data_IF_779030567944
#
_entry.id   IF_779030567944
#
_cell.length_a   1.000
_cell.length_b   1.000
_cell.length_c   1.000
_cell.angle_alpha   90.00
_cell.angle_beta   90.00
_cell.angle_gamma   90.00
#
_symmetry.space_group_name_H-M   'P 1'
#
loop_
_entity.id
_entity.type
_entity.pdbx_description
1 polymer ?
#
# COMPACT_ATOMS: atom_id res chain seq x y z
N UNK A 1 12.14 -14.54 7.95
CA UNK A 1 11.23 -15.90 6.89
C UNK A 1 10.02 -15.73 7.84
N UNK A 2 8.87 -15.71 7.67
CA UNK A 2 7.13 -16.30 7.82
C UNK A 2 7.31 -17.19 8.73
N UNK A 3 6.40 -16.65 9.75
CA UNK A 3 6.12 -17.91 10.73
C UNK A 3 5.37 -18.93 9.97
N UNK A 4 5.39 -20.28 10.28
CA UNK A 4 4.05 -21.22 9.81
C UNK A 4 3.21 -20.62 10.54
N UNK A 5 1.65 -20.87 9.54
CA UNK A 5 0.45 -20.69 10.44
C UNK A 5 0.11 -19.40 9.65
N UNK A 6 0.67 -18.26 9.19
CA UNK A 6 0.68 -16.85 9.48
C UNK A 6 0.47 -16.43 8.11
N UNK A 7 -0.08 -15.26 7.72
CA UNK A 7 0.06 -14.80 6.76
C UNK A 7 0.40 -13.40 6.95
N UNK A 8 0.96 -12.61 5.79
CA UNK A 8 1.24 -11.26 5.85
C UNK A 8 -0.10 -10.06 5.60
N UNK A 9 0.12 -9.26 6.88
CA UNK A 9 -1.01 -7.87 6.61
C UNK A 9 0.03 -6.66 6.43
N UNK A 10 -0.65 -5.67 5.33
CA UNK A 10 0.27 -4.46 5.50
C UNK A 10 -0.76 -3.47 5.35
N UNK A 11 0.00 -2.02 6.11
CA UNK A 11 -1.29 -0.94 6.32
C UNK A 11 0.04 0.20 5.27
N UNK A 12 -0.95 0.65 4.47
CA UNK A 12 -0.38 2.09 4.12
C UNK A 12 -1.15 3.28 4.55
N UNK A 13 -1.06 4.74 5.02
CA UNK A 13 -1.76 5.47 4.76
C UNK A 13 -1.27 6.58 4.42
N UNK A 14 -1.97 7.42 3.65
CA UNK A 14 -1.53 8.45 2.83
C UNK A 14 -2.53 9.97 3.14
N UNK A 15 -1.77 11.13 2.84
CA UNK A 15 -2.93 12.57 3.24
C UNK A 15 -3.06 12.85 1.61
N UNK A 16 -3.99 12.55 0.89
CA UNK A 16 -4.49 13.66 -0.33
C UNK A 16 -3.99 15.03 0.10
N UNK A 17 -3.10 15.43 -1.60
CA UNK A 17 -2.98 17.08 -1.46
C UNK A 17 -4.19 17.91 -1.96
N UNK A 18 -5.49 17.09 -1.75
CA UNK A 18 -6.95 17.97 -2.43
C UNK A 18 -7.88 16.66 -1.37
N UNK A 19 -9.11 17.20 -1.65
CA UNK A 19 -10.21 16.41 -1.61
C UNK A 19 -10.73 15.30 -2.44
N UNK A 20 -10.95 14.36 -2.26
CA UNK A 20 -11.63 13.30 -3.38
C UNK A 20 -12.12 13.57 -4.20
N UNK A 21 -12.98 14.98 -4.32
CA UNK A 21 -13.54 15.17 -5.56
C UNK A 21 -12.80 16.34 -6.36
N UNK A 22 -11.69 16.60 -5.91
CA UNK A 22 -10.98 17.63 -6.40
C UNK A 22 -10.32 16.99 -7.86
N UNK A 23 -9.91 17.60 -8.79
CA UNK A 23 -9.53 16.75 -9.77
C UNK A 23 -7.91 16.65 -10.15
N UNK A 24 -7.62 17.38 -9.05
CA UNK A 24 -5.98 17.25 -8.77
C UNK A 24 -5.86 15.42 -8.00
N UNK A 25 -6.78 15.05 -7.69
CA UNK A 25 -6.78 13.56 -7.43
C UNK A 25 -7.46 12.85 -8.17
N UNK A 26 -8.03 13.03 -9.39
CA UNK A 26 -8.76 12.68 -10.24
C UNK A 26 -8.38 11.16 -10.73
N UNK A 27 -7.28 11.36 -11.18
CA UNK A 27 -6.36 10.08 -12.08
C UNK A 27 -6.37 9.26 -11.20
N UNK A 28 -6.15 9.07 -9.30
CA UNK A 28 -6.14 8.65 -8.33
C UNK A 28 -7.51 7.96 -8.02
N UNK A 29 -8.44 8.66 -7.51
CA UNK A 29 -9.47 8.14 -7.19
C UNK A 29 -10.28 7.15 -8.59
N UNK A 30 -10.54 7.42 -9.91
CA UNK A 30 -10.67 6.47 -10.90
C UNK A 30 -9.69 5.09 -11.12
N UNK A 31 -8.87 5.04 -10.54
CA UNK A 31 -8.14 3.98 -10.69
C UNK A 31 -8.85 3.10 -9.13
N UNK A 32 -9.20 3.49 -8.79
CA UNK A 32 -9.20 2.90 -6.66
C UNK A 32 -9.62 1.26 -7.19
N UNK A 33 -11.37 1.50 -7.98
CA UNK A 33 -11.69 0.30 -8.34
C UNK A 33 -11.29 -0.71 -9.06
N UNK A 34 -10.49 -0.53 -10.39
CA UNK A 34 -9.65 -0.56 -10.87
C UNK A 34 -7.99 -2.04 -10.52
N UNK A 35 -7.31 -1.07 -9.96
CA UNK A 35 -6.20 -1.38 -8.91
C UNK A 35 -6.83 -2.72 -7.53
N UNK A 36 -7.57 -1.82 -7.03
CA UNK A 36 -8.64 -3.01 -5.89
C UNK A 36 -8.83 -4.29 -6.42
N UNK A 37 -9.49 -4.36 -7.76
CA UNK A 37 -10.40 -5.37 -7.88
C UNK A 37 -9.59 -6.26 -9.04
N UNK A 38 -8.23 -5.98 -9.17
CA UNK A 38 -7.06 -6.36 -9.04
C UNK A 38 -6.42 -6.89 -8.74
N UNK A 39 -5.96 -6.78 -7.05
CA UNK A 39 -5.49 -6.96 -5.91
C UNK A 39 -6.43 -8.08 -5.62
N UNK A 40 -7.78 -8.19 -5.47
CA UNK A 40 -8.70 -9.52 -5.60
C UNK A 40 -8.81 -10.51 -6.01
N UNK A 41 -8.09 -10.65 -7.42
CA UNK A 41 -7.99 -11.28 -8.13
C UNK A 41 -5.93 -11.90 -8.54
N UNK A 42 -5.75 -11.35 -7.32
CA UNK A 42 -3.87 -11.91 -7.59
C UNK A 42 -4.16 -13.30 -6.70
N UNK A 43 -3.00 -14.06 -7.24
CA UNK A 43 -2.77 -14.98 -6.63
C UNK A 43 -1.86 -14.42 -5.11
N UNK A 44 -2.79 -15.78 -3.86
CA UNK A 44 -2.06 -15.28 -2.49
C UNK A 44 -3.02 -14.11 -1.91
N UNK A 45 -3.74 -13.65 -2.99
CA UNK A 45 -4.68 -12.58 -2.13
C UNK A 45 -5.92 -13.00 -1.12
N UNK A 46 -5.74 -12.43 0.43
CA UNK A 46 -6.57 -13.12 1.34
C UNK A 46 -7.81 -11.86 1.90
N UNK A 47 -7.56 -11.10 2.36
CA UNK A 47 -8.21 -9.79 2.55
C UNK A 47 -7.93 -8.59 2.32
N UNK A 48 -9.15 -7.72 1.96
CA UNK A 48 -9.24 -6.25 1.94
C UNK A 48 -10.19 -5.32 2.82
N UNK A 49 -9.34 -4.02 4.07
CA UNK A 49 -10.24 -3.24 3.92
C UNK A 49 -10.83 -2.80 3.37
N UNK A 50 -12.57 -2.87 3.51
CA UNK A 50 -13.14 -2.18 2.50
C UNK A 50 -14.24 -0.97 3.03
N UNK A 51 -13.79 -0.14 2.06
CA UNK A 51 -14.93 0.83 2.61
C UNK A 51 -16.74 0.78 2.52
N UNK A 52 -17.43 1.49 1.79
CA UNK A 52 -18.84 1.55 1.93
C UNK A 52 -18.88 0.65 0.68
N UNK A 53 -18.51 0.66 -0.14
CA UNK A 53 -18.67 -0.21 -1.32
C UNK A 53 -19.73 1.01 -2.60
N UNK A 54 -19.31 2.10 -2.36
CA UNK A 54 -19.84 3.22 -3.11
C UNK A 54 -18.74 3.02 -4.88
N UNK A 55 -18.76 2.91 -5.64
CA UNK A 55 -18.28 3.12 -7.10
C UNK A 55 -17.37 4.30 -6.71
N UNK A 56 -16.13 3.68 -6.91
CA UNK A 56 -14.71 4.99 -7.32
C UNK A 56 -14.22 5.26 -5.97
N UNK A 57 -14.93 5.01 -4.54
CA UNK A 57 -14.64 5.47 -3.47
C UNK A 57 -13.40 3.99 -2.86
N UNK A 58 -13.08 3.33 -3.34
CA UNK A 58 -12.38 1.74 -2.26
C UNK A 58 -12.30 2.31 -1.06
N UNK A 59 -11.40 2.14 -0.48
CA UNK A 59 -11.31 2.19 0.97
C UNK A 59 -10.74 3.79 1.86
N UNK A 60 -10.94 5.03 0.74
CA UNK A 60 -10.64 6.19 0.97
C UNK A 60 -11.91 6.70 2.01
N UNK A 61 -12.85 5.99 2.18
CA UNK A 61 -13.61 6.33 3.73
C UNK A 61 -13.34 6.26 4.94
N UNK A 62 -12.08 4.97 5.18
CA UNK A 62 -11.88 4.73 6.36
C UNK A 62 -10.36 5.74 6.34
N UNK A 63 -10.85 6.81 6.96
CA UNK A 63 -10.29 8.20 7.13
C UNK A 63 -10.00 8.22 8.75
N UNK A 64 -8.35 8.55 8.76
CA UNK A 64 -7.76 8.20 10.68
C UNK A 64 -7.86 10.20 10.91
N UNK A 65 -8.71 9.46 11.90
CA UNK A 65 -9.02 11.22 12.90
C UNK A 65 -10.12 11.75 12.00
N UNK A 66 -10.23 13.19 12.44
CA UNK A 66 -11.13 13.90 11.82
C UNK A 66 -10.60 15.04 10.58
N UNK A 67 -9.46 14.38 9.87
CA UNK A 67 -9.09 14.82 8.21
C UNK A 67 -9.91 13.63 7.29
N UNK A 68 -10.26 14.20 6.55
CA UNK A 68 -10.90 13.32 5.73
C UNK A 68 -10.12 12.93 4.19
N UNK A 69 -9.15 13.84 4.36
CA UNK A 69 -8.13 13.61 3.28
C UNK A 69 -6.79 12.43 3.54
N UNK A 70 -7.19 12.06 5.25
CA UNK A 70 -6.25 11.28 5.79
C UNK A 70 -6.86 9.51 4.99
N UNK A 71 -6.33 8.67 4.05
CA UNK A 71 -6.84 7.02 3.96
C UNK A 71 -5.75 6.73 3.90
N UNK A 72 -6.30 5.25 4.44
CA UNK A 72 -6.25 4.32 4.41
C UNK A 72 -6.42 2.89 3.59
N UNK A 73 -5.03 1.94 3.20
CA UNK A 73 -5.28 1.05 2.40
C UNK A 73 -4.85 -0.50 3.64
N UNK A 74 -5.16 -1.12 3.72
CA UNK A 74 -4.59 -2.39 4.22
C UNK A 74 -5.60 -3.81 3.71
N UNK A 75 -4.28 -4.47 3.49
CA UNK A 75 -4.58 -5.84 2.68
C UNK A 75 -3.68 -7.25 3.70
N UNK A 76 -4.09 -8.06 3.45
CA UNK A 76 -4.05 -9.35 4.23
C UNK A 76 -3.65 -10.15 2.71
N UNK A 77 -2.12 -11.13 2.98
CA UNK A 77 -2.25 -11.99 1.64
C UNK A 77 -1.55 -13.02 2.22
N UNK A 78 -1.16 -14.06 1.71
CA UNK A 78 -0.75 -15.49 1.92
C UNK A 78 0.73 -15.25 2.40
N UNK A 79 1.34 -14.80 1.65
CA UNK A 79 3.08 -14.40 1.90
C UNK A 79 3.94 -12.98 1.20
N UNK A 80 4.58 -12.80 1.42
CA UNK A 80 5.66 -11.81 1.02
C UNK A 80 5.42 -11.43 0.00
N UNK A 81 5.78 -12.39 -1.20
CA UNK A 81 5.76 -12.58 -2.58
C UNK A 81 4.77 -11.94 -3.26
N UNK A 82 3.30 -12.52 -2.87
CA UNK A 82 2.43 -11.95 -3.30
C UNK A 82 2.08 -10.99 -3.42
N UNK A 83 2.39 -10.25 -2.23
CA UNK A 83 2.02 -8.71 -2.07
C UNK A 83 3.17 -8.18 -3.12
N UNK A 84 4.30 -8.33 -3.26
CA UNK A 84 5.32 -7.82 -3.94
C UNK A 84 5.22 -8.37 -5.32
N UNK A 85 4.68 -9.33 -5.73
CA UNK A 85 4.27 -8.94 -6.99
C UNK A 85 3.01 -8.06 -6.93
N UNK A 86 1.98 -8.06 -6.50
CA UNK A 86 0.96 -7.26 -7.02
C UNK A 86 1.70 -5.55 -6.83
N UNK A 87 2.12 -5.35 -5.83
CA UNK A 87 2.93 -4.03 -5.65
C UNK A 87 3.43 -3.78 -6.61
N UNK A 88 4.71 -4.49 -6.85
CA UNK A 88 6.08 -3.88 -7.98
C UNK A 88 5.63 -4.45 -9.44
N UNK A 89 4.94 -5.07 -9.90
CA UNK A 89 4.78 -6.39 -11.17
C UNK A 89 3.32 -6.20 -11.64
N UNK A 90 2.69 -5.30 -10.78
CA UNK A 90 1.14 -5.52 -11.75
C UNK A 90 0.70 -3.76 -12.24
N UNK A 91 -0.40 -3.36 -12.52
CA UNK A 91 -0.80 -1.74 -13.00
C UNK A 91 -0.04 -0.86 -11.18
N UNK A 92 -0.37 -1.58 -10.32
CA UNK A 92 -0.27 -0.70 -9.13
C UNK A 92 1.15 -0.48 -9.09
N UNK A 93 2.46 -0.46 -9.57
CA UNK A 93 3.66 -0.24 -9.59
C UNK A 93 3.57 1.44 -10.28
N UNK A 94 2.27 1.54 -11.59
CA UNK A 94 2.40 2.84 -12.31
C UNK A 94 1.80 3.81 -11.03
N UNK A 95 0.99 3.59 -10.48
CA UNK A 95 0.12 4.24 -9.17
C UNK A 95 1.22 4.32 -8.28
N UNK A 96 2.17 3.65 -7.84
CA UNK A 96 3.13 3.86 -6.71
C UNK A 96 4.17 4.54 -6.87
N UNK A 97 4.54 4.68 -7.99
CA UNK A 97 5.44 5.42 -8.70
C UNK A 97 4.81 6.80 -8.92
N UNK A 98 3.37 7.30 -9.61
CA UNK A 98 3.02 8.13 -9.18
C UNK A 98 2.17 9.09 -8.10
N UNK A 99 2.70 8.77 -6.86
CA UNK A 99 2.24 8.69 -5.80
C UNK A 99 2.25 9.96 -5.33
N UNK A 100 3.32 10.47 -5.22
CA UNK A 100 4.22 11.92 -5.06
C UNK A 100 2.72 13.02 -5.76
N UNK A 101 2.00 12.88 -6.58
CA UNK A 101 1.34 13.52 -7.31
C UNK A 101 -0.11 13.91 -6.84
N UNK A 102 -0.26 12.88 -5.87
CA UNK A 102 -1.58 12.71 -5.30
C UNK A 102 -1.43 12.97 -3.62
N UNK A 103 -0.65 12.35 -2.59
CA UNK A 103 0.04 12.82 -2.01
C UNK A 103 0.58 13.62 -1.22
N UNK A 104 0.97 14.04 -0.14
CA UNK A 104 1.67 14.36 0.82
C UNK A 104 2.74 14.28 1.58
N UNK A 105 3.93 14.27 1.30
CA UNK A 105 5.14 13.70 2.13
C UNK A 105 4.67 13.87 3.40
N UNK A 106 4.71 12.84 4.41
CA UNK A 106 4.05 12.61 5.56
C UNK A 106 5.93 12.39 6.60
N UNK A 107 5.75 13.12 7.45
CA UNK A 107 7.28 13.38 8.28
C UNK A 107 7.06 12.18 9.18
N UNK A 108 6.42 11.33 9.05
CA UNK A 108 6.73 10.04 10.02
C UNK A 108 5.96 8.90 9.03
N UNK A 109 6.33 7.47 9.72
CA UNK A 109 5.90 6.13 8.78
C UNK A 109 4.42 6.34 8.05
N UNK A 110 4.72 5.66 7.32
CA UNK A 110 3.70 5.97 6.17
C UNK A 110 2.97 4.03 5.65
N UNK A 111 3.65 3.89 5.77
CA UNK A 111 3.94 2.23 5.82
C UNK A 111 4.28 0.92 6.77
N UNK A 112 3.49 -0.11 7.01
CA UNK A 112 3.77 -1.34 8.08
C UNK A 112 3.37 -2.38 7.68
N UNK A 113 3.96 -3.87 8.01
CA UNK A 113 3.50 -4.75 7.82
C UNK A 113 3.77 -5.64 8.95
N UNK A 114 3.22 -6.45 8.79
CA UNK A 114 3.21 -7.52 10.10
C UNK A 114 2.67 -8.64 9.91
N UNK A 115 3.08 -9.97 10.79
CA UNK A 115 2.36 -11.45 10.57
C UNK A 115 1.13 -11.65 11.36
N UNK A 116 0.15 -12.07 10.85
CA UNK A 116 -1.09 -12.30 11.16
C UNK A 116 -1.62 -14.18 11.65
N UNK A 117 -2.42 -14.13 12.30
CA UNK A 117 -2.80 -15.82 12.58
C UNK A 117 -3.68 -16.06 11.03
N UNK A 118 -4.01 -17.01 9.91
CA UNK A 118 -4.71 -17.68 9.42
C UNK A 118 -5.82 -17.46 9.70
N UNK A 119 -6.89 -16.43 8.87
CA UNK A 119 -8.11 -16.31 9.11
C UNK A 119 -8.32 -14.81 10.05
N UNK A 120 -7.46 -14.46 10.52
CA UNK A 120 -7.35 -13.48 11.28
C UNK A 120 -7.91 -11.67 10.36
N UNK A 121 -8.73 -11.37 10.87
CA UNK A 121 -8.61 -9.57 10.03
C UNK A 121 -8.14 -8.11 10.86
N UNK A 122 -7.21 -7.95 10.43
CA UNK A 122 -6.61 -7.23 11.45
C UNK A 122 -7.84 -5.47 11.41
N UNK A 123 -8.16 -5.08 12.44
CA UNK A 123 -8.97 -3.86 12.59
C UNK A 123 -7.84 -2.57 11.93
N UNK A 124 -8.04 -1.42 11.69
CA UNK A 124 -7.35 -0.36 11.58
C UNK A 124 -7.04 0.30 13.13
N UNK A 125 -7.07 -0.08 14.36
CA UNK A 125 -6.68 0.49 15.42
C UNK A 125 -5.01 -0.59 15.70
N UNK A 126 -5.65 -2.13 14.91
CA UNK A 126 -4.26 -2.67 15.36
C UNK A 126 -3.02 -2.25 14.74
N UNK A 127 -3.90 -1.80 13.00
CA UNK A 127 -2.79 -1.41 12.14
C UNK A 127 -2.16 -0.19 12.45
N UNK A 128 -2.41 0.46 13.14
CA UNK A 128 -1.90 2.29 13.41
C UNK A 128 -0.98 2.09 14.61
N UNK A 129 -1.57 1.15 15.74
CA UNK A 129 -1.21 0.49 16.82
C UNK A 129 0.55 -0.08 16.32
N UNK A 130 0.62 -0.82 15.27
CA UNK A 130 2.02 -1.72 14.65
C UNK A 130 2.67 -0.37 13.82
N UNK A 131 1.85 0.53 13.51
CA UNK A 131 2.59 1.25 12.42
C UNK A 131 3.13 3.10 13.71
N UNK A 132 2.25 3.56 15.20
CA UNK A 132 2.76 4.07 15.37
C UNK A 132 4.11 3.33 16.84
N UNK A 133 4.34 2.04 16.84
CA UNK A 133 5.29 1.06 17.09
C UNK A 133 6.60 1.09 16.20
N UNK A 134 6.47 0.92 14.70
CA UNK A 134 7.76 1.12 14.04
C UNK A 134 8.11 2.81 13.78
N UNK A 135 7.33 3.87 13.90
CA UNK A 135 7.45 5.07 14.27
C UNK A 135 8.76 5.34 14.93
N UNK A 136 8.07 4.72 16.38
CA UNK A 136 9.27 4.82 17.47
C UNK A 136 10.37 3.88 17.44
N UNK A 137 10.20 2.58 17.39
CA UNK A 137 10.65 2.00 17.73
C UNK A 137 11.95 0.89 16.41
N UNK A 138 11.32 1.55 15.56
CA UNK A 138 12.29 0.60 13.91
C UNK A 138 11.32 -0.29 13.36
N UNK A 139 12.44 -1.08 12.46
CA UNK A 139 11.43 -2.68 12.00
C UNK A 139 12.24 -3.44 13.28
N UNK A 140 10.67 -4.54 13.60
CA UNK A 140 11.22 -5.62 14.78
C UNK A 140 9.89 -6.66 13.92
N UNK A 141 9.83 -8.10 14.82
CA UNK A 141 8.98 -8.81 14.45
C UNK A 141 7.96 -8.54 14.66
N UNK A 142 7.22 -7.67 15.11
CA UNK A 142 6.24 -6.79 15.68
C UNK A 142 5.38 -6.10 14.51
N UNK A 143 5.97 -5.06 14.00
CA UNK A 143 6.38 -4.26 13.30
C UNK A 143 7.12 -4.11 11.91
N UNK A 144 7.01 -4.13 10.69
CA UNK A 144 8.15 -3.80 9.66
C UNK A 144 7.76 -3.20 8.54
N UNK A 145 9.00 -3.29 7.91
CA UNK A 145 8.69 -2.54 6.67
C UNK A 145 9.42 -3.79 5.43
N UNK A 146 9.59 -3.36 4.30
CA UNK A 146 10.21 -3.82 3.41
C UNK A 146 11.52 -4.33 3.37
N UNK A 147 12.36 -3.55 3.83
CA UNK A 147 14.02 -3.86 4.24
C UNK A 147 14.27 -4.55 5.01
N UNK A 148 13.02 -4.90 5.66
CA UNK A 148 13.43 -6.21 7.08
C UNK A 148 13.20 -7.17 6.36
N UNK A 149 12.58 -7.77 5.54
CA UNK A 149 12.32 -9.15 4.80
C UNK A 149 13.60 -8.91 4.05
N UNK A 150 14.23 -10.56 4.16
CA UNK A 150 15.61 -10.97 3.19
C UNK A 150 14.83 -11.45 2.36
N UNK A 151 13.82 -12.20 2.10
CA UNK A 151 12.52 -12.56 1.16
C UNK A 151 12.19 -11.54 0.58
N UNK A 152 11.91 -10.33 0.88
CA UNK A 152 11.49 -9.63 -0.11
C UNK A 152 12.62 -8.58 -0.80
N UNK A 153 12.42 -9.11 -2.79
CA UNK A 153 13.46 -8.42 -3.17
C UNK A 153 12.98 -7.62 -4.40
N UNK A 154 11.75 -7.40 -4.61
CA UNK A 154 11.32 -7.25 -5.92
C UNK A 154 11.38 -5.39 -5.37
N UNK A 155 11.21 -5.36 -4.20
CA UNK A 155 11.43 -3.76 -3.74
C UNK A 155 12.60 -3.08 -3.93
N UNK A 156 13.78 -3.95 -3.84
CA UNK A 156 15.28 -3.64 -4.02
C UNK A 156 15.08 -3.36 -5.54
N UNK A 157 14.98 -4.23 -6.53
CA UNK A 157 14.97 -4.48 -7.82
C UNK A 157 14.00 -3.01 -8.84
N UNK A 158 12.98 -3.17 -8.52
CA UNK A 158 11.92 -2.48 -8.91
C UNK A 158 11.38 -1.04 -8.30
N UNK A 159 11.71 -0.67 -6.74
CA UNK A 159 11.65 0.36 -6.35
C UNK A 159 12.38 1.77 -6.38
N UNK A 160 13.99 1.11 -7.10
CA UNK A 160 14.88 1.97 -6.63
C UNK A 160 15.57 2.02 -8.25
N UNK A 161 14.54 1.32 -8.95
CA UNK A 161 15.55 1.62 -10.62
C UNK A 161 15.45 2.80 -10.86
N UNK A 162 16.48 3.70 -11.55
CA UNK A 162 16.11 5.28 -11.96
C UNK A 162 15.33 4.84 -12.96
N UNK A 163 14.23 5.92 -12.92
CA UNK A 163 13.81 5.72 -14.24
C UNK A 163 14.42 6.72 -15.65
N UNK A 164 15.32 5.51 -16.65
CA UNK A 164 15.58 6.08 -17.59
C UNK A 164 14.91 6.68 -18.66
N UNK A 165 14.80 8.00 -18.45
CA UNK A 165 14.54 8.84 -19.47
C UNK A 165 15.43 8.19 -20.87
N UNK A 166 14.77 7.43 -21.56
CA UNK A 166 14.87 7.20 -22.77
C UNK A 166 14.42 8.69 -24.01
N UNK A 167 15.49 9.26 -23.92
CA UNK A 167 15.91 10.22 -24.77
C UNK A 167 14.98 9.93 -25.99
N UNK A 168 14.38 10.51 -26.62
CA UNK A 168 13.16 10.24 -27.73
C UNK A 168 13.77 11.34 -28.54
N UNK A 169 15.11 11.44 -28.91
CA UNK A 169 15.51 12.43 -30.27
C UNK A 169 16.46 11.52 -31.06
N UNK A 170 16.32 11.04 -32.12
CA UNK A 170 16.43 10.72 -32.85
C UNK A 170 15.54 10.04 -34.05
N UNK A 171 14.96 11.10 -34.74
CA UNK A 171 15.10 10.69 -36.13
C UNK A 171 14.49 12.29 -36.75
N UNK A 172 15.05 12.90 -37.54
CA UNK A 172 14.77 14.20 -38.38
C UNK A 172 15.20 13.22 -39.82
#
# INVERSE_FOLDING_TARGET
MQPIGTHIAELNIGRLIAPTDDPRVADFMGALDLVNGLGKRMPGFVWMMEGSGEPATGNTENSIGDDPQFVANMTVWEDVQSLEHFVFITVHKKFYDRREEWFQILGGQHFVMWYVEVGHKPSLDEALERLAYKDEHGDSDYAFGWSYLKEAQLHVTKACAPQTMESSYAQL
#
